data_IF_872947412464
#
_entry.id   IF_872947412464
#
_cell.length_a   1.000
_cell.length_b   1.000
_cell.length_c   1.000
_cell.angle_alpha   90.00
_cell.angle_beta   90.00
_cell.angle_gamma   90.00
#
_symmetry.space_group_name_H-M   'P 1'
#
loop_
_entity.id
_entity.type
_entity.pdbx_description
1 polymer ?
#
# COMPACT_ATOMS: atom_id res chain seq x y z
N UNK A 1 -48.71 -0.56 -32.55
CA UNK A 1 -46.99 -0.31 -32.58
C UNK A 1 -46.18 -0.80 -30.97
N UNK A 2 -45.79 -1.99 -31.20
CA UNK A 2 -45.31 -2.97 -29.75
C UNK A 2 -44.02 -1.75 -29.33
N UNK A 3 -44.00 -1.53 -28.63
CA UNK A 3 -43.12 -0.74 -27.61
C UNK A 3 -42.72 -2.30 -26.96
N UNK A 4 -40.76 -2.38 -27.92
CA UNK A 4 -39.84 -2.81 -27.42
C UNK A 4 -39.41 -2.70 -26.17
N UNK A 5 -39.86 -3.27 -25.03
CA UNK A 5 -39.24 -3.02 -23.52
C UNK A 5 -37.95 -2.89 -23.98
N UNK A 6 -36.62 -1.79 -24.27
CA UNK A 6 -35.00 -2.28 -24.27
C UNK A 6 -35.04 -2.86 -22.96
N UNK A 7 -33.83 -4.24 -22.80
CA UNK A 7 -33.62 -4.84 -21.53
C UNK A 7 -32.33 -3.84 -21.38
N UNK A 8 -32.86 -3.25 -19.98
CA UNK A 8 -31.44 -2.31 -19.79
C UNK A 8 -31.93 -0.88 -18.80
N UNK A 9 -32.99 -0.34 -19.98
CA UNK A 9 -33.52 1.04 -19.47
C UNK A 9 -33.87 1.46 -17.94
N UNK A 10 -34.32 -0.61 -17.04
CA UNK A 10 -34.67 -0.09 -15.65
C UNK A 10 -33.46 0.65 -14.75
N UNK A 11 -32.22 -0.58 -15.15
CA UNK A 11 -31.01 -0.26 -14.61
C UNK A 11 -30.59 0.82 -14.48
N UNK A 12 -30.50 1.70 -15.80
CA UNK A 12 -29.97 3.06 -15.61
C UNK A 12 -31.03 4.06 -15.07
N UNK A 13 -32.23 4.06 -14.62
CA UNK A 13 -33.22 4.74 -13.61
C UNK A 13 -33.15 4.35 -11.95
N UNK A 14 -32.40 2.97 -11.51
CA UNK A 14 -32.25 2.55 -10.42
C UNK A 14 -31.11 3.35 -10.14
N UNK A 15 -29.76 3.55 -11.02
CA UNK A 15 -29.04 3.65 -10.35
C UNK A 15 -28.91 5.23 -10.42
N UNK A 16 -29.56 6.14 -11.28
CA UNK A 16 -29.42 7.52 -11.05
C UNK A 16 -30.27 7.72 -9.51
N UNK A 17 -31.20 7.11 -9.15
CA UNK A 17 -31.99 7.05 -8.15
C UNK A 17 -31.19 6.71 -6.66
N UNK A 18 -30.37 5.44 -6.90
CA UNK A 18 -29.37 5.57 -6.16
C UNK A 18 -28.40 6.62 -5.27
N UNK A 19 -28.16 7.08 -6.67
CA UNK A 19 -27.17 8.34 -6.38
C UNK A 19 -27.15 9.53 -5.50
N UNK A 20 -29.05 9.60 -6.06
CA UNK A 20 -29.48 10.75 -5.85
C UNK A 20 -29.98 10.27 -4.05
N UNK A 21 -29.81 9.55 -3.67
CA UNK A 21 -30.42 8.64 -2.50
C UNK A 21 -29.11 8.91 -1.41
N UNK A 22 -27.77 8.50 -2.00
CA UNK A 22 -26.74 8.64 -0.84
C UNK A 22 -26.09 10.25 -1.19
N UNK A 23 -26.20 10.77 -2.18
CA UNK A 23 -26.30 12.70 -1.54
C UNK A 23 -27.20 13.07 -1.14
N UNK A 24 -28.27 12.76 -1.18
CA UNK A 24 -29.17 13.05 0.43
C UNK A 24 -28.74 12.58 2.04
N UNK A 25 -28.40 11.32 1.73
CA UNK A 25 -28.30 10.78 3.30
C UNK A 25 -26.72 11.45 3.40
N UNK A 26 -25.90 12.26 2.36
CA UNK A 26 -24.23 12.83 2.70
C UNK A 26 -24.34 14.01 3.05
N UNK A 27 -25.50 14.89 2.71
CA UNK A 27 -26.29 16.36 2.86
C UNK A 27 -27.25 15.86 4.43
N UNK A 28 -28.05 15.15 4.94
CA UNK A 28 -28.41 14.71 6.15
C UNK A 28 -27.39 14.93 7.30
N UNK A 29 -26.35 13.92 6.71
CA UNK A 29 -24.97 13.76 7.52
C UNK A 29 -23.96 15.04 7.72
N UNK A 30 -23.92 15.91 6.74
CA UNK A 30 -23.20 17.06 6.73
C UNK A 30 -24.15 18.22 7.60
N UNK A 31 -24.92 18.11 6.95
CA UNK A 31 -25.77 19.11 7.93
C UNK A 31 -26.14 18.72 9.76
N UNK A 32 -26.41 17.13 10.20
CA UNK A 32 -25.95 17.31 11.59
C UNK A 32 -25.15 17.47 11.85
N UNK A 33 -24.13 17.18 11.58
CA UNK A 33 -22.70 17.47 12.27
C UNK A 33 -22.41 19.00 12.18
N UNK A 34 -22.69 19.95 11.48
CA UNK A 34 -23.03 21.22 11.68
C UNK A 34 -23.47 21.62 12.55
N UNK A 35 -25.07 21.15 12.44
CA UNK A 35 -25.71 21.37 13.95
C UNK A 35 -24.97 21.46 15.07
N UNK A 36 -24.20 20.28 15.18
CA UNK A 36 -23.61 19.14 16.49
C UNK A 36 -22.49 20.12 16.57
N UNK A 37 -21.61 20.71 15.62
CA UNK A 37 -20.57 21.43 16.01
C UNK A 37 -20.85 22.90 16.48
N UNK A 38 -21.88 23.11 15.86
CA UNK A 38 -22.54 25.18 16.56
C UNK A 38 -22.86 24.57 17.95
N UNK A 39 -23.62 23.72 18.18
CA UNK A 39 -24.21 23.75 19.55
C UNK A 39 -23.09 23.00 20.70
N UNK A 40 -22.27 21.62 20.37
CA UNK A 40 -21.73 21.57 21.23
C UNK A 40 -19.86 21.47 21.47
N UNK A 41 -19.56 22.27 19.69
CA UNK A 41 -17.98 22.56 19.77
C UNK A 41 -17.37 21.63 18.96
N UNK A 42 -15.97 21.68 19.07
CA UNK A 42 -15.03 20.82 18.34
C UNK A 42 -15.31 19.63 19.55
N UNK A 43 -14.66 18.50 18.72
CA UNK A 43 -14.40 16.44 19.58
C UNK A 43 -12.89 16.83 20.21
N UNK A 44 -12.89 16.96 20.77
CA UNK A 44 -11.32 16.89 21.70
C UNK A 44 -10.83 15.92 21.59
N UNK A 45 -11.56 14.52 21.96
CA UNK A 45 -11.38 13.28 21.75
C UNK A 45 -11.23 12.95 20.53
N UNK A 46 -11.80 13.21 18.93
CA UNK A 46 -11.34 12.81 17.85
C UNK A 46 -10.19 13.65 17.44
N UNK A 47 -9.72 14.86 18.00
CA UNK A 47 -8.10 15.58 17.73
C UNK A 47 -7.47 14.53 18.58
N UNK A 48 -7.67 14.26 19.75
CA UNK A 48 -6.57 13.37 20.76
C UNK A 48 -6.49 11.93 20.03
N UNK A 49 -8.16 11.56 19.24
CA UNK A 49 -7.51 10.31 18.79
C UNK A 49 -6.85 9.84 17.71
N UNK A 50 -6.93 10.99 16.81
CA UNK A 50 -6.17 11.72 15.51
C UNK A 50 -5.06 11.89 15.72
N UNK A 51 -4.39 12.44 17.00
CA UNK A 51 -3.26 12.57 17.58
C UNK A 51 -2.43 11.03 17.66
N UNK A 52 -3.22 10.08 18.75
CA UNK A 52 -2.31 8.72 18.90
C UNK A 52 -2.17 8.10 17.66
N UNK A 53 -3.30 8.10 16.23
CA UNK A 53 -3.07 7.57 15.60
C UNK A 53 -1.81 7.88 14.79
N UNK A 54 -1.62 9.11 14.59
CA UNK A 54 -0.76 10.03 14.03
C UNK A 54 0.78 9.38 14.83
N UNK A 55 0.96 9.27 15.97
CA UNK A 55 2.04 8.89 16.57
C UNK A 55 2.62 7.28 16.81
N UNK A 56 1.06 6.66 16.52
CA UNK A 56 1.01 5.00 16.37
C UNK A 56 1.45 4.83 14.90
N UNK A 57 1.49 5.24 14.29
CA UNK A 57 1.57 5.15 12.66
C UNK A 57 3.29 5.48 12.20
N UNK A 58 3.42 6.54 13.28
CA UNK A 58 4.86 7.10 13.31
C UNK A 58 6.38 6.20 13.36
N UNK A 59 5.21 5.25 14.91
CA UNK A 59 6.16 4.80 15.66
C UNK A 59 5.93 3.19 14.34
N UNK A 60 5.24 2.65 13.83
CA UNK A 60 5.01 1.28 13.42
C UNK A 60 6.04 1.88 12.26
N UNK A 61 5.95 2.76 11.13
CA UNK A 61 7.12 2.97 10.04
C UNK A 61 8.65 3.09 10.33
N UNK A 62 8.89 3.61 11.93
CA UNK A 62 10.19 3.72 12.13
C UNK A 62 10.79 2.08 12.39
N UNK A 63 9.84 1.27 13.10
CA UNK A 63 10.10 -0.02 13.45
C UNK A 63 10.00 -0.77 12.04
N UNK A 64 9.17 -0.43 11.27
CA UNK A 64 9.10 -1.30 9.46
C UNK A 64 10.44 -1.06 9.15
N UNK A 65 10.90 0.75 9.13
CA UNK A 65 12.13 0.56 8.12
C UNK A 65 13.61 -0.06 9.00
N UNK A 66 13.16 0.08 10.34
CA UNK A 66 14.95 -0.63 11.09
C UNK A 66 14.62 -2.37 10.80
N UNK A 67 13.44 -3.08 10.29
CA UNK A 67 13.23 -4.17 10.24
C UNK A 67 13.63 -4.39 8.43
N UNK A 68 12.95 -3.32 7.61
CA UNK A 68 13.87 -3.59 6.27
C UNK A 68 15.19 -3.44 6.11
N UNK A 69 15.36 -2.57 6.82
CA UNK A 69 17.33 -2.08 6.88
C UNK A 69 18.11 -3.66 7.08
N UNK A 70 17.28 -4.18 8.19
CA UNK A 70 17.52 -5.79 8.67
C UNK A 70 17.85 -6.61 7.82
N UNK A 71 16.38 -6.83 7.33
CA UNK A 71 16.47 -7.62 6.43
C UNK A 71 17.28 -7.46 5.21
N UNK A 72 17.62 -6.75 4.78
CA UNK A 72 18.10 -6.37 3.40
C UNK A 72 19.67 -6.10 4.07
N UNK A 73 20.19 -6.06 4.68
CA UNK A 73 21.69 -6.73 5.36
C UNK A 73 21.40 -7.65 5.34
N UNK A 74 21.06 -8.91 5.99
CA UNK A 74 20.73 -10.42 5.98
C UNK A 74 20.99 -10.65 4.66
N UNK A 75 19.62 -10.33 3.85
CA UNK A 75 19.42 -10.50 2.52
C UNK A 75 21.35 -10.67 1.59
N UNK A 76 21.68 -9.53 1.50
CA UNK A 76 22.96 -9.09 0.98
C UNK A 76 24.05 -10.03 1.39
N UNK A 77 24.36 -9.86 2.42
CA UNK A 77 25.10 -11.38 3.36
C UNK A 77 24.80 -12.62 2.70
N UNK A 78 23.67 -13.39 2.52
CA UNK A 78 23.18 -14.39 2.22
C UNK A 78 23.93 -14.63 0.66
N UNK A 79 23.45 -13.85 -0.28
CA UNK A 79 24.10 -13.48 -1.36
C UNK A 79 25.18 -13.43 -1.82
N UNK A 80 26.42 -12.31 -1.08
CA UNK A 80 27.56 -12.32 -1.05
C UNK A 80 28.18 -13.80 -0.76
N UNK A 81 28.14 -14.82 0.26
CA UNK A 81 27.72 -15.77 0.83
C UNK A 81 27.78 -16.33 -0.51
N UNK A 82 26.86 -16.95 -1.16
CA UNK A 82 26.45 -18.05 -1.90
C UNK A 82 27.28 -17.30 -3.46
N UNK A 83 26.44 -16.19 -3.98
CA UNK A 83 27.59 -15.80 -5.25
C UNK A 83 29.12 -15.87 -4.55
N UNK A 84 29.67 -15.67 -3.95
CA UNK A 84 31.04 -15.83 -3.68
C UNK A 84 31.60 -17.22 -3.54
N UNK A 85 30.49 -18.19 -3.39
CA UNK A 85 31.28 -19.65 -3.76
C UNK A 85 31.28 -19.81 -4.75
N UNK A 86 29.92 -19.60 -5.38
CA UNK A 86 30.21 -19.49 -7.17
C UNK A 86 30.96 -19.29 -7.84
N UNK A 87 30.74 -17.52 -7.73
CA UNK A 87 32.05 -16.88 -7.95
C UNK A 87 33.94 -17.86 -8.30
N UNK A 88 34.03 -18.69 -6.86
CA UNK A 88 35.56 -18.91 -6.74
C UNK A 88 35.46 -20.47 -7.33
N UNK A 89 34.00 -21.37 -7.42
CA UNK A 89 33.89 -22.37 -8.88
C UNK A 89 34.01 -22.12 -9.72
N UNK A 90 33.71 -21.02 -10.48
CA UNK A 90 34.35 -20.77 -11.84
C UNK A 90 35.36 -19.95 -12.37
N UNK A 91 35.64 -19.86 -11.16
CA UNK A 91 37.26 -19.29 -11.40
C UNK A 91 37.92 -20.40 -11.36
N UNK A 92 38.14 -21.55 -10.35
CA UNK A 92 38.30 -22.59 -10.72
C UNK A 92 38.13 -23.50 -11.56
N UNK A 93 37.15 -23.59 -12.21
CA UNK A 93 36.72 -23.35 -13.56
C UNK A 93 37.61 -23.43 -14.89
N UNK A 94 37.67 -21.92 -14.54
CA UNK A 94 38.54 -21.58 -15.68
C UNK A 94 40.00 -21.27 -15.64
N UNK A 95 40.51 -21.44 -14.21
CA UNK A 95 41.57 -21.81 -14.10
C UNK A 95 42.43 -23.49 -15.45
N UNK A 96 41.50 -24.44 -15.09
CA UNK A 96 41.87 -25.79 -15.65
C UNK A 96 42.10 -25.43 -17.08
N UNK A 97 41.46 -24.28 -18.16
CA UNK A 97 41.84 -24.01 -19.12
C UNK A 97 42.98 -22.80 -19.76
N UNK A 98 43.08 -22.14 -18.46
CA UNK A 98 44.86 -21.41 -18.39
C UNK A 98 45.69 -22.27 -19.40
N UNK A 99 46.17 -22.16 -20.64
CA UNK A 99 47.02 -22.76 -20.69
C UNK A 99 48.16 -23.09 -20.31
N UNK A 100 48.82 -24.02 -19.94
CA UNK A 100 50.11 -24.53 -19.07
C UNK A 100 51.30 -24.28 -20.19
N UNK A 101 51.76 -22.82 -19.44
CA UNK A 101 53.01 -22.11 -20.48
C UNK A 101 52.88 -21.28 -20.75
N UNK A 102 52.00 -19.98 -20.50
CA UNK A 102 52.19 -18.23 -20.53
C UNK A 102 53.30 -17.90 -19.14
N UNK A 103 54.18 -18.58 -19.22
CA UNK A 103 55.55 -18.10 -18.53
C UNK A 103 55.72 -16.81 -19.84
N UNK A 104 56.03 -15.46 -19.12
CA UNK A 104 56.23 -14.48 -19.68
C UNK A 104 57.39 -13.74 -18.91
#
# INVERSE_FOLDING_TARGET
>A
MDTVEQPGRAIGRDIARGESVEHEIDQFIQKRHADRVRDEGGRAEEEAWAANCRRHTEARRAENQSEWHLYHLDAADRLRTTLGALVSYHEQEAEKYLPKGSAA
#
